data_IF_873563297333
#
_entry.id   IF_873563297333
#
_cell.length_a   1.000
_cell.length_b   1.000
_cell.length_c   1.000
_cell.angle_alpha   90.00
_cell.angle_beta   90.00
_cell.angle_gamma   90.00
#
_symmetry.space_group_name_H-M   'P 1'
#
loop_
_entity.id
_entity.type
_entity.pdbx_description
1 polymer ?
#
# COMPACT_ATOMS: atom_id res chain seq x y z
N UNK A 1 22.93 0.81 7.93
CA UNK A 1 22.10 -0.40 8.38
C UNK A 1 21.21 -0.13 7.26
N UNK A 2 20.31 -0.62 6.68
CA UNK A 2 19.12 0.40 5.58
C UNK A 2 17.93 -0.18 6.25
N UNK A 3 17.15 0.95 6.82
CA UNK A 3 15.99 0.97 7.35
C UNK A 3 14.63 0.47 6.27
N UNK A 4 13.94 -0.56 6.84
CA UNK A 4 13.36 -1.13 5.99
C UNK A 4 11.78 -1.00 5.71
N UNK A 5 11.50 -0.72 4.37
CA UNK A 5 10.13 0.12 3.73
C UNK A 5 8.85 -0.32 4.01
N UNK A 6 8.94 -1.31 4.96
CA UNK A 6 7.89 -2.46 5.07
C UNK A 6 7.83 -3.01 6.47
N UNK A 7 7.03 -3.16 7.16
CA UNK A 7 7.00 -4.00 8.84
C UNK A 7 7.72 -5.45 8.43
N UNK A 8 8.96 -5.49 9.38
CA UNK A 8 9.92 -6.52 9.52
C UNK A 8 9.24 -7.28 10.67
N UNK A 9 9.83 -8.55 10.35
CA UNK A 9 10.11 -9.45 11.47
C UNK A 9 10.53 -9.44 12.25
N UNK A 10 10.70 -9.43 13.97
CA UNK A 10 12.23 -8.93 14.87
C UNK A 10 11.34 -9.59 16.35
N UNK A 11 12.09 -9.23 17.54
CA UNK A 11 12.30 -10.23 18.93
C UNK A 11 10.87 -9.60 19.33
N UNK A 12 10.57 -8.16 18.65
CA UNK A 12 10.00 -7.42 19.73
C UNK A 12 8.30 -7.50 18.65
N UNK A 13 8.15 -7.85 17.62
CA UNK A 13 6.93 -8.01 16.68
C UNK A 13 5.45 -8.60 17.22
N UNK A 14 5.46 -8.68 18.74
CA UNK A 14 4.70 -9.67 19.31
C UNK A 14 4.58 -9.00 20.60
N UNK A 15 5.94 -8.09 21.08
CA UNK A 15 5.41 -7.52 22.29
C UNK A 15 4.58 -6.72 22.24
N UNK A 16 3.72 -6.88 23.75
CA UNK A 16 2.82 -5.60 24.35
C UNK A 16 1.69 -6.29 24.51
N UNK A 17 0.22 -5.11 24.64
CA UNK A 17 -0.81 -6.03 25.12
C UNK A 17 -1.25 -5.99 24.17
N UNK A 18 -2.33 -7.09 23.84
CA UNK A 18 -3.34 -7.71 22.57
C UNK A 18 -4.32 -7.28 22.45
N UNK A 19 -4.84 -6.39 23.35
CA UNK A 19 -5.85 -5.60 23.28
C UNK A 19 -6.26 -4.06 22.76
N UNK A 20 -6.71 -3.57 21.76
CA UNK A 20 -7.62 -2.13 22.22
C UNK A 20 -8.66 -2.59 21.61
N UNK A 21 -9.39 -1.55 22.00
CA UNK A 21 -10.64 -1.11 21.22
C UNK A 21 -10.71 -0.77 19.93
N UNK A 22 -9.59 -0.92 18.85
CA UNK A 22 -9.95 -0.49 17.95
C UNK A 22 -9.95 -1.09 16.88
N UNK A 23 -11.03 -0.58 16.43
CA UNK A 23 -11.43 -1.25 14.89
C UNK A 23 -10.74 -2.13 13.87
N UNK A 24 -9.83 -3.20 13.17
CA UNK A 24 -9.36 -3.21 12.24
C UNK A 24 -10.23 -4.31 11.15
N UNK A 25 -10.31 -4.32 9.94
CA UNK A 25 -10.76 -4.65 9.28
C UNK A 25 -10.53 -6.72 8.87
N UNK A 26 -10.24 -6.66 9.73
CA UNK A 26 -9.78 -8.53 10.21
C UNK A 26 -10.80 -8.73 11.15
N UNK A 27 -11.77 -7.63 11.61
CA UNK A 27 -13.05 -7.75 13.13
C UNK A 27 -13.91 -7.96 11.37
N UNK A 28 -14.26 -8.01 10.57
CA UNK A 28 -15.04 -7.91 9.34
C UNK A 28 -15.84 -9.38 9.83
N UNK A 29 -17.09 -9.66 10.03
CA UNK A 29 -17.38 -11.00 10.16
C UNK A 29 -17.73 -11.41 8.54
N UNK A 30 -17.69 -10.94 7.52
CA UNK A 30 -17.72 -11.45 6.25
C UNK A 30 -16.42 -11.16 5.58
N UNK A 31 -14.94 -11.41 5.89
CA UNK A 31 -13.93 -11.12 5.24
C UNK A 31 -13.17 -12.16 4.95
N UNK A 32 -12.00 -12.08 4.15
CA UNK A 32 -11.98 -13.27 3.25
C UNK A 32 -10.02 -12.83 3.40
N UNK A 33 -9.43 -13.49 3.49
CA UNK A 33 -7.56 -13.31 3.33
C UNK A 33 -7.24 -14.11 2.24
N UNK A 34 -6.80 -12.75 1.75
CA UNK A 34 -5.81 -13.05 0.08
C UNK A 34 -4.59 -12.92 0.05
N UNK A 35 -3.78 -13.23 -0.82
CA UNK A 35 -2.29 -13.03 -1.19
C UNK A 35 -1.90 -11.42 -1.83
N UNK A 36 -2.81 -10.41 -1.78
CA UNK A 36 -2.75 -9.80 -1.89
C UNK A 36 -3.63 -8.22 -1.89
N UNK A 37 -3.50 -7.58 -1.95
CA UNK A 37 -4.43 -5.72 -1.84
C UNK A 37 -5.04 -6.22 -3.20
N UNK A 38 -3.91 -6.46 -4.72
CA UNK A 38 -4.42 -6.47 -5.61
C UNK A 38 -5.24 -7.53 -6.58
N UNK A 39 -5.20 -8.79 -5.52
CA UNK A 39 -5.61 -9.65 -5.67
C UNK A 39 -7.23 -9.39 -4.50
N UNK A 40 -7.27 -9.13 -3.71
CA UNK A 40 -8.55 -8.62 -3.25
C UNK A 40 -9.46 -7.43 -4.27
N UNK A 41 -8.69 -6.59 -4.82
CA UNK A 41 -9.22 -5.71 -5.67
C UNK A 41 -10.06 -6.45 -6.88
N UNK A 42 -9.23 -7.81 -7.30
CA UNK A 42 -9.38 -8.44 -8.39
C UNK A 42 -11.13 -9.32 -8.39
N UNK A 43 -10.86 -9.90 -6.52
CA UNK A 43 -11.91 -10.79 -6.29
C UNK A 43 -13.06 -9.85 -6.11
N UNK A 44 -13.18 -8.46 -5.87
CA UNK A 44 -14.37 -7.20 -5.58
C UNK A 44 -14.95 -7.44 -6.74
N UNK A 45 -14.00 -7.12 -7.59
CA UNK A 45 -14.75 -7.31 -8.95
C UNK A 45 -15.56 -7.80 -9.66
N UNK A 46 -14.77 -8.93 -9.32
CA UNK A 46 -15.52 -10.32 -9.95
C UNK A 46 -16.71 -10.53 -9.10
N UNK A 47 -16.80 -10.26 -7.40
CA UNK A 47 -18.04 -9.99 -7.07
C UNK A 47 -19.28 -9.17 -6.82
N UNK A 48 -18.59 -7.97 -7.75
CA UNK A 48 -19.63 -7.21 -8.15
C UNK A 48 -20.12 -7.65 -10.18
N UNK A 49 -19.64 -8.51 -10.25
CA UNK A 49 -19.76 -8.67 -11.89
C UNK A 49 -19.45 -7.92 -12.46
N UNK A 50 -18.26 -7.19 -12.69
CA UNK A 50 -17.69 -6.21 -13.49
C UNK A 50 -16.81 -7.20 -14.51
N UNK A 51 -16.91 -6.82 -15.86
CA UNK A 51 -16.70 -7.78 -17.27
C UNK A 51 -16.85 -6.64 -18.47
N UNK A 52 -16.21 -7.21 -19.64
CA UNK A 52 -16.56 -6.36 -20.76
C UNK A 52 -17.63 -5.59 -20.79
N UNK A 53 -17.85 -4.10 -21.52
CA UNK A 53 -18.65 -3.46 -21.43
C UNK A 53 -19.06 -2.66 -20.14
N UNK A 54 -18.56 -2.84 -18.92
CA UNK A 54 -18.52 -2.17 -17.58
C UNK A 54 -17.71 -1.22 -18.10
N UNK A 55 -17.52 -0.58 -16.73
CA UNK A 55 -16.28 0.89 -16.42
C UNK A 55 -16.45 1.02 -14.87
N UNK A 56 -14.95 0.84 -14.73
CA UNK A 56 -14.61 1.30 -13.27
C UNK A 56 -14.26 2.99 -12.93
N UNK A 57 -14.45 3.09 -12.35
CA UNK A 57 -13.55 4.86 -11.62
C UNK A 57 -13.10 4.49 -10.87
N UNK A 58 -11.95 5.22 -11.10
CA UNK A 58 -10.55 5.25 -10.50
C UNK A 58 -10.03 6.63 -9.93
N UNK A 59 -9.38 6.82 -8.92
CA UNK A 59 -8.48 8.76 -9.06
C UNK A 59 -7.51 8.61 -10.04
N UNK A 60 -7.38 9.86 -10.47
CA UNK A 60 -6.20 10.26 -11.43
C UNK A 60 -5.07 9.97 -10.23
N UNK A 61 -4.78 10.13 -8.98
CA UNK A 61 -3.71 9.48 -8.05
C UNK A 61 -3.62 8.77 -7.69
N UNK A 62 -3.28 7.22 -8.38
CA UNK A 62 -3.52 5.62 -8.21
C UNK A 62 -2.37 5.26 -8.25
N UNK A 63 -2.15 4.01 -7.34
CA UNK A 63 -1.23 2.95 -7.94
C UNK A 63 -1.46 2.31 -9.19
N UNK A 64 -0.98 1.83 -10.63
CA UNK A 64 -1.07 1.43 -11.38
C UNK A 64 -1.99 -0.15 -11.28
N UNK A 65 -1.25 -0.97 -10.03
CA UNK A 65 -2.11 -1.94 -9.42
C UNK A 65 -3.56 -1.72 -9.25
N UNK A 66 -3.69 -0.88 -9.33
CA UNK A 66 -5.68 -0.40 -8.82
C UNK A 66 -6.45 -0.99 -10.38
N UNK A 67 -5.61 -0.42 -11.10
CA UNK A 67 -5.87 -0.40 -12.26
C UNK A 67 -5.97 -1.63 -13.37
N UNK A 68 -4.82 -2.38 -12.99
CA UNK A 68 -4.68 -3.78 -13.49
C UNK A 68 -5.84 -5.16 -13.21
N UNK A 69 -6.17 -5.41 -12.17
CA UNK A 69 -7.70 -6.37 -11.92
C UNK A 69 -8.66 -5.26 -12.98
N UNK A 70 -8.77 -4.07 -13.42
CA UNK A 70 -10.32 -3.91 -13.98
C UNK A 70 -9.59 -4.00 -15.15
N UNK A 71 -8.48 -4.32 -16.21
CA UNK A 71 -8.17 -4.54 -17.21
C UNK A 71 -8.32 -5.94 -17.47
N UNK A 72 -8.00 -6.63 -16.97
CA UNK A 72 -7.70 -8.12 -16.37
C UNK A 72 -9.03 -8.90 -16.54
N UNK A 73 -10.39 -8.21 -16.41
CA UNK A 73 -11.51 -8.39 -16.25
C UNK A 73 -12.33 -8.27 -17.69
N UNK A 74 -10.97 -7.45 -18.31
CA UNK A 74 -11.74 -6.71 -19.70
C UNK A 74 -12.36 -5.33 -19.44
N UNK A 75 -12.89 -4.96 -18.40
CA UNK A 75 -13.64 -4.24 -18.40
C UNK A 75 -12.77 -2.45 -18.60
N UNK A 76 -13.38 -1.58 -18.61
CA UNK A 76 -13.12 -0.33 -19.26
C UNK A 76 -12.44 0.82 -17.68
N UNK A 77 -11.42 1.28 -17.45
CA UNK A 77 -11.11 2.08 -16.27
C UNK A 77 -10.98 3.66 -16.73
N UNK A 78 -11.81 4.50 -16.04
CA UNK A 78 -12.14 5.68 -16.05
C UNK A 78 -11.31 6.59 -14.94
N UNK A 79 -11.06 8.00 -15.07
CA UNK A 79 -10.65 8.16 -14.19
C UNK A 79 -11.50 9.78 -13.17
N UNK A 80 -11.32 9.95 -12.22
CA UNK A 80 -12.02 11.08 -11.59
C UNK A 80 -10.93 12.20 -10.82
N UNK A 81 -11.26 13.19 -10.80
CA UNK A 81 -10.43 13.99 -10.12
C UNK A 81 -10.66 14.40 -8.27
N UNK A 82 -9.38 14.40 -7.79
CA UNK A 82 -9.75 14.19 -6.34
C UNK A 82 -9.20 16.09 -5.98
N UNK A 83 -10.31 16.72 -4.65
CA UNK A 83 -9.10 17.43 -3.95
C UNK A 83 -7.93 17.02 -3.48
N UNK A 84 -7.58 18.43 -2.41
CA UNK A 84 -6.09 19.20 -1.87
C UNK A 84 -6.09 18.12 -0.60
N UNK A 85 -7.37 17.25 0.14
CA UNK A 85 -7.40 16.24 0.60
C UNK A 85 -7.26 14.74 0.33
N UNK A 86 -7.39 14.57 -0.85
CA UNK A 86 -7.29 13.19 -1.48
C UNK A 86 -8.78 12.88 -1.74
N UNK A 87 -10.19 13.73 -1.72
CA UNK A 87 -11.54 12.99 -1.49
C UNK A 87 -11.90 13.44 -3.11
N UNK A 88 -12.84 12.07 -3.35
CA UNK A 88 -13.43 12.73 -4.58
C UNK A 88 -14.04 13.63 -5.20
N UNK A 89 -13.81 14.48 -5.65
CA UNK A 89 -14.96 15.66 -6.52
C UNK A 89 -15.84 15.11 -7.19
N UNK A 90 -16.97 14.82 -6.06
CA UNK A 90 -18.70 14.78 -6.67
C UNK A 90 -19.49 15.82 -7.17
N UNK A 91 -18.69 17.14 -7.10
CA UNK A 91 -19.65 17.88 -8.53
C UNK A 91 -19.02 17.38 -9.17
N UNK A 92 -17.64 17.42 -9.88
CA UNK A 92 -17.02 17.06 -11.14
C UNK A 92 -18.00 15.91 -11.98
N UNK A 93 -18.11 14.88 -10.53
CA UNK A 93 -18.31 13.07 -10.93
C UNK A 93 -19.70 13.48 -10.96
N UNK A 94 -20.85 14.10 -10.81
CA UNK A 94 -21.91 14.39 -11.08
C UNK A 94 -22.67 14.93 -12.41
N UNK A 95 -21.62 15.79 -13.30
CA UNK A 95 -21.70 16.14 -14.16
C UNK A 95 -20.91 15.19 -15.41
N UNK A 96 -20.20 14.67 -15.11
CA UNK A 96 -19.16 13.40 -16.16
C UNK A 96 -19.46 11.90 -15.96
N UNK A 97 -19.92 11.29 -14.91
CA UNK A 97 -20.17 10.38 -14.77
C UNK A 97 -20.28 9.44 -15.93
N UNK A 98 -20.23 8.45 -16.57
CA UNK A 98 -20.38 7.78 -17.78
C UNK A 98 -21.50 6.72 -17.47
N UNK A 99 -22.32 6.44 -18.53
CA UNK A 99 -23.43 5.87 -18.18
C UNK A 99 -23.06 3.98 -18.10
N UNK A 100 -21.86 3.63 -18.37
CA UNK A 100 -21.79 2.33 -18.31
C UNK A 100 -20.82 1.97 -16.86
N UNK A 101 -20.82 3.06 -16.41
CA UNK A 101 -20.19 3.29 -14.84
C UNK A 101 -20.82 1.93 -13.83
N UNK A 102 -20.14 0.94 -13.42
CA UNK A 102 -20.56 -0.13 -12.49
C UNK A 102 -20.10 0.82 -11.21
N UNK A 103 -19.13 0.39 -11.34
CA UNK A 103 -18.44 0.59 -9.83
C UNK A 103 -17.27 2.14 -9.47
N UNK A 104 -17.10 2.57 -8.48
CA UNK A 104 -16.40 3.24 -8.04
C UNK A 104 -15.49 2.91 -7.17
N UNK A 105 -14.33 3.09 -7.05
CA UNK A 105 -12.45 2.78 -5.95
C UNK A 105 -12.66 3.90 -5.58
N UNK A 106 -12.65 4.22 -4.21
CA UNK A 106 -12.24 5.37 -2.96
C UNK A 106 -11.08 5.04 -2.21
N UNK A 107 -9.58 5.40 -2.58
CA UNK A 107 -8.72 4.98 -1.21
C UNK A 107 -9.03 6.09 -0.12
N UNK A 108 -8.56 5.19 1.03
CA UNK A 108 -7.99 6.09 1.93
C UNK A 108 -6.60 6.41 1.82
N UNK A 109 -6.31 7.71 1.57
CA UNK A 109 -4.96 7.85 1.45
C UNK A 109 -4.22 8.25 2.46
N UNK A 110 -2.83 7.08 2.15
CA UNK A 110 -1.89 7.59 3.43
C UNK A 110 -2.18 6.69 4.60
N UNK A 111 -3.36 6.72 4.82
CA UNK A 111 -3.79 5.56 6.19
C UNK A 111 -5.01 6.85 6.21
N UNK A 112 -5.33 7.94 6.03
CA UNK A 112 -6.65 8.96 6.54
C UNK A 112 -7.26 8.61 5.96
N UNK A 113 -8.63 8.83 6.75
CA UNK A 113 -10.03 8.23 6.58
C UNK A 113 -10.55 9.50 5.59
N UNK A 114 -11.11 8.78 4.15
CA UNK A 114 -12.01 9.84 3.49
C UNK A 114 -13.17 9.94 3.35
N UNK A 115 -14.28 11.26 3.19
CA UNK A 115 -15.69 11.55 3.60
C UNK A 115 -16.41 10.56 3.33
N UNK A 116 -16.43 9.48 3.58
CA UNK A 116 -17.22 7.97 2.84
C UNK A 116 -18.98 8.02 2.77
N UNK A 117 -18.89 8.68 3.72
CA UNK A 117 -20.66 9.09 3.98
C UNK A 117 -21.37 10.30 2.43
N UNK A 118 -20.55 11.12 2.11
CA UNK A 118 -21.03 11.37 0.93
C UNK A 118 -21.04 10.73 -0.22
N UNK A 119 -19.67 10.46 -0.17
CA UNK A 119 -19.34 9.29 -0.94
C UNK A 119 -20.59 8.30 -1.36
N UNK A 120 -20.58 7.63 -0.40
CA UNK A 120 -21.88 6.55 -0.60
C UNK A 120 -23.01 7.30 -0.95
N UNK A 121 -23.71 7.97 -0.22
CA UNK A 121 -24.93 8.81 -0.84
C UNK A 121 -24.91 8.74 -1.98
N UNK A 122 -23.85 9.30 -2.68
CA UNK A 122 -23.46 9.87 -4.50
C UNK A 122 -24.02 8.51 -5.14
N UNK A 123 -22.75 7.16 -4.72
CA UNK A 123 -23.18 5.69 -4.84
C UNK A 123 -24.22 5.49 -4.98
N UNK A 124 -25.64 5.09 -3.89
CA UNK A 124 -26.84 4.79 -4.02
C UNK A 124 -27.88 5.77 -4.93
N UNK A 125 -27.45 6.82 -5.07
CA UNK A 125 -28.44 7.67 -5.58
C UNK A 125 -28.43 7.08 -7.60
N UNK A 126 -27.60 6.35 -7.95
CA UNK A 126 -26.51 6.35 -9.10
C UNK A 126 -26.67 4.52 -9.12
N UNK A 127 -27.10 3.79 -8.71
CA UNK A 127 -26.58 2.58 -8.59
C UNK A 127 -25.30 1.87 -8.42
N UNK A 128 -24.37 2.59 -8.42
CA UNK A 128 -22.68 2.95 -8.64
C UNK A 128 -22.24 1.55 -7.26
N UNK A 129 -21.70 0.59 -7.62
CA UNK A 129 -21.13 0.23 -6.30
C UNK A 129 -20.15 0.71 -5.83
N UNK A 130 -19.99 0.56 -4.63
CA UNK A 130 -18.73 1.78 -4.01
C UNK A 130 -17.65 0.88 -3.55
N UNK A 131 -16.09 0.77 -3.71
CA UNK A 131 -15.46 -0.39 -3.62
C UNK A 131 -14.61 0.59 -2.76
N UNK A 132 -14.45 0.53 -1.28
CA UNK A 132 -13.55 0.81 -0.23
C UNK A 132 -12.40 0.74 -0.21
N UNK A 133 -10.94 1.10 -0.49
CA UNK A 133 -10.17 0.85 -0.69
C UNK A 133 -9.16 1.40 0.56
N UNK A 134 -9.29 0.32 1.25
CA UNK A 134 -8.66 0.36 2.83
C UNK A 134 -6.76 0.24 2.70
N UNK A 135 -6.57 -0.50 1.64
CA UNK A 135 -5.19 -0.74 1.52
C UNK A 135 -3.90 0.11 2.46
N UNK A 136 -4.18 1.39 2.47
CA UNK A 136 -3.54 2.50 3.22
C UNK A 136 -4.18 2.52 4.26
N UNK A 137 -5.19 1.95 5.15
CA UNK A 137 -5.80 1.93 6.24
C UNK A 137 -6.97 1.12 6.91
N UNK A 138 -5.97 0.57 7.56
CA UNK A 138 -6.45 -1.09 8.16
C UNK A 138 -7.13 -1.04 9.21
N UNK A 139 -6.79 0.43 10.36
CA UNK A 139 -7.34 0.75 11.31
C UNK A 139 -8.40 1.96 11.89
N UNK A 140 -9.43 2.21 12.53
CA UNK A 140 -10.11 2.94 13.20
C UNK A 140 -10.59 3.14 12.08
N UNK A 141 -11.50 4.37 12.28
CA UNK A 141 -13.03 4.81 11.51
C UNK A 141 -12.93 5.64 10.69
N UNK A 142 -13.76 5.91 9.85
CA UNK A 142 -14.34 7.15 8.40
C UNK A 142 -15.61 7.59 8.99
N UNK A 143 -15.54 8.87 9.36
CA UNK A 143 -16.66 9.45 9.98
C UNK A 143 -17.28 8.52 11.04
N UNK A 144 -19.15 7.99 10.56
CA UNK A 144 -19.55 7.53 12.11
C UNK A 144 -19.71 6.05 11.73
N UNK A 145 -18.74 5.57 10.58
CA UNK A 145 -18.64 3.93 10.73
C UNK A 145 -17.16 3.28 10.43
N UNK A 146 -16.88 2.34 11.25
CA UNK A 146 -15.21 1.69 11.00
C UNK A 146 -14.94 1.55 9.59
N UNK A 147 -13.46 1.82 9.27
CA UNK A 147 -12.80 1.49 7.82
C UNK A 147 -13.11 0.27 7.84
N UNK A 148 -13.86 0.26 5.99
CA UNK A 148 -14.30 -0.85 5.56
C UNK A 148 -15.72 -1.68 5.83
N UNK A 149 -16.59 -0.48 5.95
CA UNK A 149 -17.75 -0.76 6.23
C UNK A 149 -19.04 0.63 5.42
N UNK A 150 -18.07 1.10 4.74
CA UNK A 150 -18.84 2.18 3.73
C UNK A 150 -19.13 1.33 2.36
N UNK A 151 -18.06 0.90 1.83
CA UNK A 151 -18.38 0.40 0.42
C UNK A 151 -19.19 -0.76 0.24
N UNK A 152 -19.63 -1.09 -0.47
CA UNK A 152 -20.15 -2.75 -1.52
C UNK A 152 -19.36 -3.83 -0.61
N UNK A 153 -18.25 -3.25 -0.77
CA UNK A 153 -17.28 -4.35 -0.88
C UNK A 153 -15.46 -3.48 -0.15
N UNK A 154 -15.38 -4.21 0.71
CA UNK A 154 -13.79 -3.28 1.31
C UNK A 154 -12.73 -4.17 0.75
N UNK A 155 -11.89 -3.73 0.51
CA UNK A 155 -10.20 -3.86 0.14
C UNK A 155 -9.58 -3.53 1.38
N UNK A 156 -8.27 -4.22 1.63
CA UNK A 156 -7.12 -4.03 2.53
C UNK A 156 -6.04 -4.88 2.08
N UNK A 157 -4.93 -4.24 2.31
CA UNK A 157 -3.35 -4.66 2.37
C UNK A 157 -2.51 -4.83 3.85
N UNK A 158 -2.18 -6.62 3.89
CA UNK A 158 -1.81 -6.81 5.10
C UNK A 158 -0.45 -6.46 5.43
N UNK A 159 0.17 -6.46 3.39
CA UNK A 159 1.84 -6.34 4.13
C UNK A 159 2.45 -4.78 4.42
N UNK A 160 1.18 -3.94 4.50
CA UNK A 160 1.59 -2.96 4.80
C UNK A 160 1.44 -2.41 6.06
N UNK A 161 1.16 -2.99 6.76
CA UNK A 161 0.94 -2.97 8.00
C UNK A 161 1.88 -4.05 9.14
N UNK A 162 1.58 -5.54 8.76
CA UNK A 162 2.06 -6.79 9.14
C UNK A 162 3.49 -7.12 8.96
N UNK A 163 4.40 -7.64 9.52
CA UNK A 163 5.50 -8.53 8.89
C UNK A 163 5.67 -9.50 7.72
N UNK A 164 4.59 -9.39 6.75
CA UNK A 164 4.17 -10.59 6.14
C UNK A 164 4.90 -10.49 4.66
N UNK A 165 5.02 -11.38 3.61
CA UNK A 165 5.70 -10.66 2.60
C UNK A 165 4.37 -11.25 1.13
N UNK A 166 3.14 -10.91 1.51
CA UNK A 166 2.05 -11.49 1.11
C UNK A 166 0.94 -11.80 2.26
N UNK A 167 -0.32 -10.61 1.45
CA UNK A 167 -1.23 -10.71 2.28
C UNK A 167 -2.07 -9.40 2.02
N UNK A 168 -3.21 -9.64 1.76
CA UNK A 168 -4.59 -8.65 1.58
C UNK A 168 -5.59 -9.08 2.44
N UNK A 169 -6.76 -8.14 2.15
CA UNK A 169 -8.20 -8.89 2.82
C UNK A 169 -9.39 -7.73 1.51
N UNK A 170 -10.39 -9.14 1.24
CA UNK A 170 -11.48 -8.78 0.90
C UNK A 170 -12.62 -9.05 2.15
N UNK A 171 -13.25 -7.97 1.80
CA UNK A 171 -14.45 -7.56 3.11
C UNK A 171 -15.90 -7.75 2.06
N UNK A 172 -17.30 -8.25 2.43
CA UNK A 172 -18.04 -7.58 1.85
C UNK A 172 -19.39 -7.48 2.74
N UNK A 173 -19.79 -6.55 2.52
CA UNK A 173 -20.76 -5.46 2.86
C UNK A 173 -22.14 -5.96 2.52
N UNK A 174 -22.55 -5.97 1.25
CA UNK A 174 -23.58 -6.38 1.08
C UNK A 174 -23.80 -7.73 1.16
N UNK A 175 -25.15 -8.05 1.31
CA UNK A 175 -26.21 -9.90 1.93
C UNK A 175 -25.52 -10.07 0.87
N UNK A 176 -26.00 -9.80 -0.81
CA UNK A 176 -26.37 -10.41 -1.67
C UNK A 176 -25.14 -11.27 -2.60
N UNK A 177 -24.20 -10.31 -1.99
CA UNK A 177 -22.39 -10.81 -2.39
C UNK A 177 -22.40 -12.29 -2.02
N UNK A 178 -21.84 -12.92 -3.17
CA UNK A 178 -21.46 -14.04 -2.55
C UNK A 178 -19.67 -13.86 -2.53
N UNK A 179 -19.50 -14.78 -1.48
CA UNK A 179 -17.63 -14.89 -1.34
C UNK A 179 -16.78 -15.96 -1.67
N UNK A 180 -15.96 -15.81 -2.51
CA UNK A 180 -15.36 -16.55 -3.63
C UNK A 180 -14.66 -17.40 -3.13
N UNK A 181 -14.69 -18.67 -3.45
CA UNK A 181 -13.58 -19.96 -3.11
C UNK A 181 -12.34 -19.81 -3.48
N UNK A 182 -11.77 -19.72 -2.92
CA UNK A 182 -9.90 -19.86 -3.27
C UNK A 182 -9.05 -21.06 -2.75
N UNK A 183 -8.52 -21.16 -4.22
CA UNK A 183 -7.29 -22.40 -3.49
C UNK A 183 -6.52 -22.52 -2.65
N UNK A 184 -6.17 -23.64 -2.21
CA UNK A 184 -5.06 -23.87 -0.53
C UNK A 184 -4.04 -23.52 -1.20
N UNK A 185 -3.24 -22.82 0.03
CA UNK A 185 -1.89 -22.89 -0.77
C UNK A 185 -1.30 -24.06 -0.33
N UNK A 186 -0.51 -24.23 -1.47
CA UNK A 186 0.62 -25.42 -1.24
C UNK A 186 1.57 -25.57 0.02
N UNK A 187 2.22 -26.69 0.15
CA UNK A 187 3.30 -26.49 1.36
C UNK A 187 4.40 -26.34 0.56
N UNK A 188 4.52 -25.81 -0.47
CA UNK A 188 5.93 -24.94 -0.84
C UNK A 188 5.12 -23.49 -0.55
N UNK A 189 4.42 -23.27 -0.98
CA UNK A 189 3.96 -21.78 -0.18
C UNK A 189 4.36 -21.74 1.12
N UNK A 190 3.91 -22.13 1.75
CA UNK A 190 3.68 -22.51 3.17
C UNK A 190 5.00 -22.36 3.53
N UNK A 191 6.41 -23.28 3.26
CA UNK A 191 7.75 -23.14 3.47
C UNK A 191 7.82 -21.68 2.88
N UNK A 192 8.14 -21.60 1.86
CA UNK A 192 8.07 -20.46 1.24
C UNK A 192 7.68 -18.96 1.72
N UNK A 193 6.69 -19.05 2.23
CA UNK A 193 5.89 -17.61 2.93
C UNK A 193 7.21 -17.46 4.13
N UNK A 194 7.18 -18.77 5.12
CA UNK A 194 7.98 -18.55 6.46
C UNK A 194 9.19 -18.13 6.29
N UNK A 195 10.19 -18.72 5.32
CA UNK A 195 11.69 -18.38 4.44
C UNK A 195 11.68 -17.37 4.73
N UNK A 196 10.66 -16.49 3.38
CA UNK A 196 10.85 -14.73 3.26
C UNK A 196 10.80 -14.19 4.56
N UNK A 197 9.37 -14.29 5.46
CA UNK A 197 9.66 -13.65 6.99
C UNK A 197 10.68 -13.68 7.17
N UNK A 198 11.52 -14.60 7.91
CA UNK A 198 12.60 -15.01 8.67
C UNK A 198 13.82 -13.83 7.99
N UNK A 199 13.76 -14.35 6.47
CA UNK A 199 15.11 -13.69 5.52
C UNK A 199 14.79 -12.22 5.69
N UNK A 200 13.36 -11.71 5.89
CA UNK A 200 13.15 -9.78 5.69
C UNK A 200 13.36 -9.43 7.08
N UNK A 201 13.47 -10.18 8.25
CA UNK A 201 13.73 -10.09 9.45
C UNK A 201 15.50 -9.72 9.55
N UNK A 202 15.75 -10.92 9.04
CA UNK A 202 17.86 -10.77 9.32
C UNK A 202 18.12 -9.73 8.55
N UNK A 203 17.31 -9.68 7.20
CA UNK A 203 18.05 -8.34 5.68
C UNK A 203 18.31 -7.34 6.73
N UNK A 204 17.15 -6.46 7.26
CA UNK A 204 17.18 -5.65 8.42
C UNK A 204 17.75 -6.03 9.38
N UNK A 205 18.85 -6.81 10.23
CA UNK A 205 19.39 -7.23 11.64
C UNK A 205 17.99 -7.51 12.71
N UNK A 206 16.75 -7.37 12.28
CA UNK A 206 15.71 -7.76 13.30
C UNK A 206 15.68 -8.81 14.03
N UNK A 207 16.74 -9.58 13.84
CA UNK A 207 16.57 -10.74 14.82
C UNK A 207 17.94 -11.40 15.20
N UNK A 208 18.67 -10.58 16.04
CA UNK A 208 19.40 -10.35 17.02
C UNK A 208 20.17 -11.99 17.09
N UNK A 209 21.20 -12.16 17.26
CA UNK A 209 21.81 -13.37 17.20
C UNK A 209 21.55 -14.55 16.30
N UNK A 210 20.10 -14.30 15.45
CA UNK A 210 20.13 -15.17 13.80
C UNK A 210 20.31 -14.28 12.88
N UNK A 211 20.62 -13.26 12.80
CA UNK A 211 20.79 -12.44 11.57
C UNK A 211 21.88 -13.53 10.47
N UNK A 212 23.28 -13.63 11.22
CA UNK A 212 24.20 -14.04 10.26
C UNK A 212 24.20 -15.34 9.67
N UNK A 213 22.93 -16.23 10.55
CA UNK A 213 22.58 -17.93 10.36
C UNK A 213 22.05 -18.02 9.17
N UNK A 214 20.84 -16.99 9.22
CA UNK A 214 19.33 -16.79 8.63
C UNK A 214 20.29 -16.31 6.95
N UNK A 215 20.87 -15.10 6.89
CA UNK A 215 21.65 -14.80 5.64
C UNK A 215 22.43 -16.00 5.07
N UNK A 216 23.69 -16.56 6.22
CA UNK A 216 24.32 -17.43 5.38
C UNK A 216 23.47 -18.56 4.91
N UNK A 217 21.88 -18.70 5.30
CA UNK A 217 21.80 -20.39 5.23
C UNK A 217 20.82 -19.75 3.30
N UNK A 218 20.36 -18.45 3.41
CA UNK A 218 19.74 -17.89 2.10
C UNK A 218 21.05 -17.82 0.71
N UNK A 219 21.78 -17.19 1.67
CA UNK A 219 23.14 -16.98 0.46
C UNK A 219 23.53 -18.55 -0.26
N UNK A 220 23.57 -19.81 1.01
CA UNK A 220 24.04 -21.04 0.36
C UNK A 220 23.10 -21.12 -0.36
N UNK A 221 21.55 -21.34 -0.76
CA UNK A 221 20.17 -21.43 -1.21
C UNK A 221 20.67 -20.73 -2.77
N UNK A 222 21.22 -19.57 -2.59
CA UNK A 222 20.92 -18.63 -3.78
C UNK A 222 22.38 -19.19 -5.04
N UNK A 223 23.04 -19.49 -4.03
CA UNK A 223 24.55 -20.67 -4.53
C UNK A 223 24.54 -21.66 -5.31
N UNK A 224 23.53 -22.44 -4.59
CA UNK A 224 23.33 -23.56 -5.27
C UNK A 224 22.37 -23.52 -6.03
N UNK A 225 21.43 -23.08 -6.39
CA UNK A 225 20.57 -22.53 -7.56
C UNK A 225 21.15 -22.02 -8.51
N UNK A 226 22.47 -20.97 -8.30
CA UNK A 226 23.24 -20.70 -9.45
C UNK A 226 23.90 -21.74 -10.44
N UNK A 227 24.20 -22.66 -9.43
CA UNK A 227 25.42 -23.47 -9.91
C UNK A 227 24.35 -25.24 -10.82
N UNK A 228 23.12 -25.01 -10.32
CA UNK A 228 22.14 -25.82 -10.79
C UNK A 228 21.62 -25.22 -12.13
N UNK A 229 21.43 -24.03 -12.44
CA UNK A 229 21.34 -23.73 -12.82
C UNK A 229 22.35 -23.42 -14.42
N UNK A 230 23.47 -23.17 -13.68
CA UNK A 230 24.42 -23.10 -14.61
C UNK A 230 24.77 -24.20 -15.20
N UNK A 231 24.46 -25.59 -15.36
CA UNK A 231 24.32 -26.68 -15.76
C UNK A 231 23.41 -26.79 -16.53
N UNK A 232 22.57 -26.20 -16.86
CA UNK A 232 21.67 -26.57 -17.97
C UNK A 232 21.20 -25.12 -18.53
N UNK A 233 21.74 -25.51 -20.13
CA UNK A 233 21.84 -24.51 -21.06
C UNK A 233 20.64 -23.46 -21.10
N UNK A 234 20.54 -22.49 -21.57
CA UNK A 234 19.58 -21.37 -21.70
C UNK A 234 18.41 -22.26 -22.66
N UNK A 235 17.30 -22.15 -22.30
CA UNK A 235 15.78 -22.27 -22.89
C UNK A 235 14.73 -22.01 -22.25
N UNK A 236 14.38 -21.24 -22.63
CA UNK A 236 12.78 -20.59 -22.49
C UNK A 236 12.23 -21.22 -21.02
N UNK A 237 12.07 -20.27 -19.93
CA UNK A 237 11.06 -19.97 -19.09
C UNK A 237 11.31 -18.85 -18.20
N UNK A 238 10.29 -17.76 -18.40
CA UNK A 238 10.47 -17.17 -17.45
C UNK A 238 9.71 -17.57 -15.92
N UNK A 239 11.17 -17.58 -15.43
CA UNK A 239 10.78 -17.75 -14.23
C UNK A 239 10.12 -16.60 -13.80
N UNK A 240 8.68 -16.28 -12.90
CA UNK A 240 8.49 -15.47 -12.47
C UNK A 240 8.77 -14.99 -10.82
N UNK A 241 10.02 -14.08 -11.46
CA UNK A 241 10.96 -13.49 -10.24
C UNK A 241 9.43 -12.95 -8.77
N UNK A 242 10.16 -13.58 -7.62
CA UNK A 242 9.07 -13.56 -6.33
C UNK A 242 8.82 -11.76 -6.56
N UNK A 243 7.99 -11.17 -6.72
CA UNK A 243 7.20 -10.12 -6.39
C UNK A 243 8.02 -9.06 -5.60
N UNK A 244 9.30 -8.54 -5.95
CA UNK A 244 9.86 -7.73 -5.30
C UNK A 244 8.86 -6.28 -5.44
N UNK A 245 8.30 -6.07 -4.27
CA UNK A 245 7.71 -5.21 -3.67
C UNK A 245 8.44 -3.53 -4.13
N UNK A 246 8.01 -2.95 -5.55
CA UNK A 246 8.85 -1.70 -5.71
C UNK A 246 10.64 -1.18 -5.87
N UNK A 247 10.93 -2.40 -6.22
CA UNK A 247 11.96 -1.74 -7.44
C UNK A 247 11.70 -1.62 -8.76
N UNK A 248 11.33 -0.53 -8.72
CA UNK A 248 10.82 1.01 -10.00
C UNK A 248 12.40 0.74 -10.86
N UNK A 249 12.39 0.23 -11.93
CA UNK A 249 13.80 0.56 -13.26
C UNK A 249 13.64 1.69 -13.68
N UNK A 250 14.92 2.27 -14.00
CA UNK A 250 14.60 3.97 -14.30
C UNK A 250 14.36 4.07 -15.25
N UNK A 251 13.91 3.45 -16.05
CA UNK A 251 13.39 3.40 -17.13
C UNK A 251 11.49 3.99 -17.31
N UNK A 252 11.12 4.81 -17.75
CA UNK A 252 9.74 5.52 -17.32
C UNK A 252 8.64 4.68 -17.80
N UNK A 253 8.46 2.91 -17.96
CA UNK A 253 7.56 2.71 -18.24
C UNK A 253 6.69 2.13 -17.41
N UNK A 254 5.79 1.56 -17.02
CA UNK A 254 4.83 0.82 -16.21
C UNK A 254 5.83 -0.32 -16.21
N UNK A 255 6.08 -0.80 -15.53
CA UNK A 255 6.72 -2.41 -15.17
C UNK A 255 5.75 -3.03 -15.25
N UNK A 256 6.14 -4.23 -16.83
CA UNK A 256 5.36 -4.90 -17.35
C UNK A 256 4.25 -5.87 -16.15
N UNK A 257 4.97 -6.19 -14.71
CA UNK A 257 4.89 -6.57 -13.75
C UNK A 257 3.85 -6.01 -12.73
N UNK A 258 3.87 -4.81 -12.98
CA UNK A 258 2.19 -4.36 -12.91
C UNK A 258 1.47 -3.85 -13.02
N UNK A 259 1.85 -4.50 -14.65
CA UNK A 259 0.04 -4.19 -15.00
C UNK A 259 -0.26 -5.82 -15.23
N UNK A 260 0.55 -6.85 -14.86
CA UNK A 260 -0.03 -8.15 -14.75
C UNK A 260 -0.29 -8.52 -13.61
N UNK A 261 -1.42 -9.23 -13.57
CA UNK A 261 -1.96 -10.09 -12.71
C UNK A 261 -1.85 -11.89 -13.01
N UNK A 262 -1.32 -11.85 -11.82
CA UNK A 262 -1.38 -14.08 -11.63
C UNK A 262 -2.84 -14.24 -11.37
N UNK A 263 -3.48 -14.93 -12.17
CA UNK A 263 -4.69 -14.99 -11.96
C UNK A 263 -4.68 -16.11 -10.83
N UNK A 264 -3.74 -17.26 -10.97
CA UNK A 264 -4.15 -18.50 -10.10
C UNK A 264 -3.49 -18.28 -8.87
N UNK A 265 -2.17 -16.80 -8.87
CA UNK A 265 -1.98 -16.04 -7.38
C UNK A 265 -3.01 -15.45 -6.77
N UNK A 266 -3.71 -15.13 -7.68
CA UNK A 266 -4.98 -14.10 -7.14
C UNK A 266 -6.32 -14.76 -6.36
N UNK A 267 -6.91 -16.19 -6.78
CA UNK A 267 -7.18 -17.11 -6.43
C UNK A 267 -6.64 -17.94 -5.39
N UNK A 268 -5.73 -17.56 -4.90
CA UNK A 268 -4.93 -18.78 -3.73
C UNK A 268 -5.19 -18.36 -2.47
N UNK A 269 -5.33 -18.98 -1.97
CA UNK A 269 -5.52 -18.37 -0.13
C UNK A 269 -4.44 -17.88 0.67
N UNK A 270 -4.41 -17.19 1.00
CA UNK A 270 -3.09 -16.36 1.97
C UNK A 270 -2.51 -17.94 2.51
N UNK A 271 -1.61 -17.90 2.88
CA UNK A 271 -0.69 -18.50 3.80
C UNK A 271 -0.98 -18.75 5.15
N UNK A 272 -0.64 -20.18 6.30
CA UNK A 272 -0.82 -19.71 7.43
C UNK A 272 0.21 -19.10 8.02
N UNK A 273 1.57 -18.72 8.03
CA UNK A 273 2.07 -18.32 8.88
C UNK A 273 2.08 -16.70 8.79
N UNK A 274 1.32 -16.37 7.97
CA UNK A 274 0.77 -14.68 7.13
C UNK A 274 -0.33 -14.32 7.77
N UNK A 275 -1.87 -15.29 7.37
CA UNK A 275 -2.79 -15.32 8.32
C UNK A 275 -2.27 -15.19 9.86
N UNK A 276 -1.55 -16.14 10.46
CA UNK A 276 -1.04 -16.13 11.91
C UNK A 276 -0.83 -14.73 12.17
N UNK A 277 0.44 -14.00 11.45
CA UNK A 277 0.87 -13.02 12.15
C UNK A 277 -0.07 -12.18 12.42
N UNK A 278 -0.79 -12.01 11.23
CA UNK A 278 -1.22 -10.77 10.91
C UNK A 278 -2.47 -10.79 12.42
N UNK A 279 -3.26 -11.71 12.89
CA UNK A 279 -3.79 -11.78 13.90
C UNK A 279 -3.34 -11.61 15.53
N UNK A 280 -1.70 -11.47 15.33
CA UNK A 280 -1.29 -11.95 16.51
C UNK A 280 -0.56 -10.48 16.80
N UNK A 281 0.12 -9.79 15.73
CA UNK A 281 0.21 -8.44 15.97
C UNK A 281 -0.13 -8.17 17.01
N UNK A 282 0.21 -7.46 17.71
CA UNK A 282 -0.39 -6.41 18.33
C UNK A 282 -1.03 -5.04 17.93
N UNK A 283 -1.76 -4.88 18.32
CA UNK A 283 -2.29 -3.64 16.87
C UNK A 283 -2.39 -2.33 17.66
N UNK A 284 -2.38 -2.29 18.80
CA UNK A 284 -1.91 -0.97 19.67
C UNK A 284 -0.57 -0.69 19.52
N UNK A 285 0.66 -1.51 19.70
CA UNK A 285 2.11 -1.32 18.83
C UNK A 285 1.64 -0.73 17.48
N UNK A 286 1.22 -0.81 16.82
CA UNK A 286 0.89 -0.25 14.96
C UNK A 286 0.45 0.79 15.20
N UNK A 287 -0.34 1.09 16.05
CA UNK A 287 -1.18 2.48 15.81
C UNK A 287 -0.38 3.19 16.39
N UNK A 288 0.27 3.19 17.89
CA UNK A 288 0.40 3.76 18.55
C UNK A 288 2.27 4.49 17.88
N UNK A 289 2.50 3.18 17.71
CA UNK A 289 4.22 3.58 16.73
C UNK A 289 4.09 4.73 15.98
N UNK A 290 2.92 3.98 14.90
CA UNK A 290 2.60 5.06 13.38
C UNK A 290 2.52 6.45 13.90
N UNK A 291 1.13 6.42 14.84
CA UNK A 291 0.72 8.19 15.22
C UNK A 291 2.15 8.89 15.68
N UNK A 292 2.90 8.13 16.72
CA UNK A 292 4.00 8.91 17.20
C UNK A 292 4.97 9.33 15.88
N UNK A 293 5.29 8.47 15.17
CA UNK A 293 6.53 8.66 13.65
C UNK A 293 5.52 10.03 13.11
N UNK A 294 4.44 9.84 12.84
CA UNK A 294 4.09 11.02 12.55
C UNK A 294 3.95 12.17 12.41
N UNK A 295 3.56 12.16 13.60
CA UNK A 295 3.95 13.59 14.74
C UNK A 295 5.27 13.68 14.95
N UNK A 296 6.20 13.21 14.65
CA UNK A 296 7.85 13.35 15.05
C UNK A 296 8.10 14.17 13.49
N UNK A 297 7.63 13.61 12.28
CA UNK A 297 7.58 13.98 11.37
C UNK A 297 7.22 15.27 10.64
N UNK A 298 5.73 15.23 11.56
CA UNK A 298 5.17 16.93 11.48
C UNK A 298 5.85 17.78 12.23
N UNK A 299 6.41 17.83 13.37
CA UNK A 299 7.02 18.42 13.75
C UNK A 299 8.52 18.70 13.19
N UNK A 300 9.56 17.96 12.32
CA UNK A 300 10.00 18.24 11.82
C UNK A 300 10.32 18.76 10.10
N UNK A 301 9.45 18.99 9.69
CA UNK A 301 8.62 19.67 8.66
C UNK A 301 7.90 20.35 8.56
N UNK A 302 7.30 20.77 9.28
CA UNK A 302 6.38 22.29 10.01
C UNK A 302 7.22 23.51 9.68
N UNK A 303 6.96 24.55 8.83
CA UNK A 303 7.77 25.61 8.46
C UNK A 303 9.17 25.82 8.17
N UNK A 304 9.11 24.47 7.15
CA UNK A 304 10.52 24.26 6.67
C UNK A 304 10.32 24.90 5.18
N UNK A 305 11.12 25.58 4.15
CA UNK A 305 11.10 26.02 3.07
C UNK A 305 11.27 25.04 2.03
N UNK A 306 10.80 24.56 1.16
CA UNK A 306 10.74 23.28 0.24
C UNK A 306 10.05 22.09 0.40
N UNK A 307 9.60 22.18 1.58
CA UNK A 307 8.96 21.15 2.01
C UNK A 307 7.88 21.33 2.65
N UNK A 308 6.96 20.33 3.11
CA UNK A 308 5.86 20.66 4.01
C UNK A 308 5.03 19.53 3.98
N UNK A 309 4.44 18.76 5.53
CA UNK A 309 3.40 17.80 5.43
C UNK A 309 2.79 18.19 4.50
N UNK A 310 1.78 17.18 3.77
CA UNK A 310 0.90 17.54 2.90
C UNK A 310 -0.51 17.64 3.47
N UNK A 311 -0.79 16.65 4.50
CA UNK A 311 -1.79 16.49 5.66
C UNK A 311 -1.28 16.66 6.82
N UNK A 312 -1.21 18.16 7.53
CA UNK A 312 -0.70 17.54 8.89
C UNK A 312 -1.05 17.70 10.13
N UNK A 313 -2.46 17.67 9.96
CA UNK A 313 -3.79 16.74 11.00
C UNK A 313 -3.65 15.53 10.87
N UNK A 314 -3.85 14.72 11.65
CA UNK A 314 -3.78 13.39 12.14
C UNK A 314 -5.31 12.73 12.60
N UNK A 315 -6.31 12.52 12.05
CA UNK A 315 -7.68 12.19 13.01
C UNK A 315 -7.25 10.97 13.73
N UNK A 316 -8.25 11.03 15.09
CA UNK A 316 -7.94 10.67 16.14
C UNK A 316 -7.56 8.94 15.71
N UNK A 317 -8.52 8.49 15.29
CA UNK A 317 -8.67 6.82 15.74
C UNK A 317 -8.08 6.45 14.10
N UNK A 318 -7.14 7.02 13.35
CA UNK A 318 -6.32 6.23 12.06
C UNK A 318 -5.36 5.83 12.49
N UNK A 319 -4.74 5.09 11.74
CA UNK A 319 -3.07 4.21 11.73
C UNK A 319 -2.47 5.19 10.40
N UNK A 320 -1.90 5.87 10.35
CA UNK A 320 -0.82 5.88 9.01
C UNK A 320 -0.22 4.77 8.40
N UNK A 321 -0.24 4.96 6.86
CA UNK A 321 0.49 3.93 6.15
C UNK A 321 2.10 4.20 6.33
N UNK A 322 1.76 5.84 5.42
CA UNK A 322 3.10 6.45 5.52
C UNK A 322 3.01 7.95 6.01
N UNK A 323 4.11 8.52 5.66
CA UNK A 323 3.68 10.29 5.99
C UNK A 323 4.18 10.69 4.78
N UNK A 324 3.02 11.55 4.30
CA UNK A 324 2.83 12.24 3.03
C UNK A 324 3.70 13.58 3.31
N UNK A 325 5.10 14.31 2.32
CA UNK A 325 5.64 14.81 2.43
C UNK A 325 5.23 15.36 1.16
N UNK A 326 4.73 17.05 0.89
CA UNK A 326 4.94 17.58 -0.42
C UNK A 326 6.34 18.47 -0.38
N UNK A 327 7.31 17.80 -1.73
CA UNK A 327 8.51 18.95 -1.85
C UNK A 327 8.75 19.22 -3.12
N UNK A 328 8.77 20.64 -2.97
CA UNK A 328 8.75 21.76 -4.56
C UNK A 328 9.88 21.03 -5.58
N UNK A 329 10.87 20.78 -4.88
CA UNK A 329 11.43 19.53 -6.14
C UNK A 329 12.03 18.59 -6.32
N UNK A 330 11.15 17.24 -6.20
CA UNK A 330 11.61 16.15 -5.25
C UNK A 330 12.61 15.82 -6.24
N UNK A 331 13.11 15.97 -7.38
CA UNK A 331 14.00 15.36 -8.43
C UNK A 331 15.23 16.67 -8.61
N UNK A 332 16.36 15.21 -8.04
CA UNK A 332 17.08 14.52 -8.28
C UNK A 332 16.97 13.88 -7.22
N UNK A 333 16.69 14.74 -6.08
CA UNK A 333 16.69 14.12 -4.29
C UNK A 333 16.33 12.86 -4.13
N UNK A 334 14.64 12.48 -4.90
CA UNK A 334 14.27 11.43 -4.56
C UNK A 334 14.98 10.32 -4.86
N UNK A 335 15.86 10.13 -6.20
CA UNK A 335 16.27 9.16 -6.87
C UNK A 335 17.19 8.73 -6.03
N UNK A 336 17.99 10.07 -5.17
CA UNK A 336 19.37 9.95 -4.51
C UNK A 336 18.58 9.49 -3.05
N UNK A 337 17.88 9.32 -2.37
CA UNK A 337 17.20 9.41 -1.13
C UNK A 337 17.50 7.69 -1.26
N UNK A 338 16.45 7.18 -2.34
CA UNK A 338 16.25 5.48 -3.38
C UNK A 338 17.94 5.34 -2.91
N UNK A 339 19.26 5.57 -3.48
CA UNK A 339 20.26 4.73 -3.37
C UNK A 339 20.93 5.30 -2.33
N UNK A 340 20.70 5.43 -1.40
CA UNK A 340 20.70 5.85 -0.13
C UNK A 340 20.48 4.82 0.63
N UNK A 341 19.44 4.46 0.50
CA UNK A 341 18.54 3.67 0.93
C UNK A 341 17.38 3.86 2.19
N UNK A 342 17.00 4.89 1.67
CA UNK A 342 15.80 5.70 2.58
C UNK A 342 14.59 4.96 2.48
N UNK A 343 13.92 4.56 3.31
CA UNK A 343 12.51 3.85 3.15
C UNK A 343 11.50 4.94 2.63
N UNK A 344 11.72 5.12 1.06
CA UNK A 344 10.72 6.55 0.41
C UNK A 344 9.94 5.67 -0.47
N UNK A 345 9.06 6.24 -0.86
CA UNK A 345 8.03 6.10 -2.06
C UNK A 345 7.48 7.51 -2.99
N UNK A 346 7.32 7.61 -4.03
CA UNK A 346 6.38 7.88 -4.95
C UNK A 346 5.97 7.69 -5.95
N UNK A 347 4.33 7.90 -6.14
CA UNK A 347 3.46 7.34 -7.06
C UNK A 347 3.63 8.32 -8.26
N UNK A 348 4.43 8.23 -8.44
CA UNK A 348 5.15 9.16 -10.38
C UNK A 348 5.05 8.32 -11.21
N UNK A 349 4.54 7.06 -11.72
CA UNK A 349 3.90 6.16 -12.35
C UNK A 349 3.00 6.23 -12.26
N UNK A 350 1.84 6.87 -13.17
CA UNK A 350 0.41 6.95 -12.77
C UNK A 350 0.01 5.86 -14.28
N UNK A 351 -1.21 5.23 -14.48
CA UNK A 351 -1.34 4.26 -15.79
C UNK A 351 -1.59 5.49 -16.83
N UNK A 352 -1.41 5.10 -18.29
CA UNK A 352 -1.28 5.81 -19.59
C UNK A 352 -2.24 5.82 -19.83
N UNK A 353 -2.95 7.24 -20.28
CA UNK A 353 -4.07 8.17 -20.13
C UNK A 353 -4.30 8.53 -19.62
N UNK A 354 -4.09 8.44 -18.24
CA UNK A 354 -4.75 9.22 -17.25
C UNK A 354 -4.99 10.86 -17.71
N UNK A 355 -6.06 11.90 -17.73
CA UNK A 355 -6.30 13.08 -18.30
C UNK A 355 -5.84 14.27 -17.12
N UNK A 356 -5.69 15.11 -17.08
CA UNK A 356 -5.49 15.99 -17.12
C UNK A 356 -6.78 16.95 -16.70
N UNK A 357 -7.22 16.85 -15.53
CA UNK A 357 -8.53 17.69 -15.28
C UNK A 357 -8.47 18.79 -14.33
N UNK A 358 -9.84 19.86 -14.50
CA UNK A 358 -9.52 20.86 -14.02
C UNK A 358 -9.75 20.51 -12.41
N UNK A 359 -9.01 21.30 -11.67
CA UNK A 359 -8.83 21.31 -10.22
C UNK A 359 -8.54 20.00 -9.92
N UNK A 360 -8.08 19.04 -10.31
CA UNK A 360 -7.32 17.93 -9.92
C UNK A 360 -6.03 18.20 -8.77
N UNK A 361 -6.08 17.40 -7.76
CA UNK A 361 -4.57 17.53 -7.14
C UNK A 361 -3.84 15.93 -7.53
N UNK A 362 -4.17 14.96 -8.61
CA UNK A 362 -3.72 13.65 -8.55
C UNK A 362 -2.36 14.70 -9.01
N UNK A 363 -2.30 14.74 -10.14
CA UNK A 363 -1.24 14.93 -10.92
C UNK A 363 0.05 15.72 -10.27
N UNK A 364 -0.44 17.01 -9.06
CA UNK A 364 0.34 17.86 -8.49
C UNK A 364 1.23 16.78 -7.39
N UNK A 365 0.10 16.11 -6.62
CA UNK A 365 0.75 15.14 -5.92
C UNK A 365 1.43 13.85 -6.30
N UNK A 366 1.30 13.35 -7.55
CA UNK A 366 2.46 12.23 -8.51
C UNK A 366 3.46 13.08 -8.21
N UNK A 367 3.61 14.22 -8.63
CA UNK A 367 4.94 15.22 -8.86
C UNK A 367 5.45 15.45 -8.21
N UNK A 368 5.15 15.87 -6.94
CA UNK A 368 5.36 15.95 -5.23
C UNK A 368 5.31 15.68 -4.04
N UNK A 369 4.30 14.18 -3.99
CA UNK A 369 4.34 13.88 -2.70
C UNK A 369 5.71 12.41 -2.78
N UNK A 370 6.35 12.53 -1.50
CA UNK A 370 7.23 11.66 -1.34
C UNK A 370 6.40 10.61 -0.08
N UNK A 371 6.24 9.34 -0.34
CA UNK A 371 5.78 8.75 0.85
C UNK A 371 6.83 8.37 2.03
N UNK A 372 7.36 8.48 3.00
CA UNK A 372 8.41 8.38 3.93
C UNK A 372 7.55 7.16 4.78
N UNK A 373 8.27 6.50 4.72
CA UNK A 373 7.74 5.20 5.94
C UNK A 373 7.52 5.79 7.23
N UNK A 374 6.65 5.23 7.84
CA UNK A 374 6.05 5.30 9.76
C UNK A 374 6.01 4.57 10.33
N UNK A 375 6.16 2.92 9.83
CA UNK A 375 5.97 1.75 10.41
C UNK A 375 6.31 1.70 11.56
N UNK A 376 5.82 0.54 12.29
CA UNK A 376 6.09 -0.05 14.19
C UNK A 376 7.40 -0.36 14.13
N UNK A 377 8.40 -0.24 13.14
CA UNK A 377 9.59 -1.29 13.04
C UNK A 377 11.12 -0.46 12.73
N UNK A 378 10.28 0.62 12.42
CA UNK A 378 11.16 1.94 12.54
C UNK A 378 11.31 2.19 14.04
N UNK A 379 12.99 2.78 13.99
CA UNK A 379 13.47 2.69 15.41
C UNK A 379 13.89 4.74 15.04
N UNK A 380 13.85 5.09 16.16
CA UNK A 380 14.36 6.60 16.67
C UNK A 380 15.99 7.07 15.65
N UNK A 381 16.71 5.78 15.35
CA UNK A 381 17.69 6.45 14.32
C UNK A 381 17.42 6.59 13.17
N UNK A 382 16.68 5.42 12.69
CA UNK A 382 15.91 5.45 11.63
C UNK A 382 15.15 6.84 10.88
N UNK A 383 14.38 7.33 11.98
CA UNK A 383 13.17 8.46 11.64
C UNK A 383 14.72 9.21 11.34
N UNK A 384 15.21 9.92 12.56
CA UNK A 384 16.61 11.12 12.56
C UNK A 384 16.95 10.75 11.26
N UNK A 385 17.35 9.53 10.71
CA UNK A 385 18.14 9.77 9.43
C UNK A 385 17.57 9.72 8.47
N UNK A 386 16.03 9.20 7.65
CA UNK A 386 15.22 10.30 6.89
C UNK A 386 15.25 11.69 7.27
N UNK A 387 15.05 12.22 8.33
CA UNK A 387 15.00 13.88 8.60
C UNK A 387 16.06 14.36 8.10
N UNK A 388 17.03 13.76 8.64
CA UNK A 388 18.16 14.15 8.12
C UNK A 388 18.79 14.25 6.00
N UNK A 389 18.39 13.38 5.77
CA UNK A 389 18.42 13.61 4.52
C UNK A 389 17.09 14.08 3.22
N UNK A 390 15.96 13.88 4.29
CA UNK A 390 15.65 15.39 3.69
C UNK A 390 15.79 16.60 3.70
N UNK A 391 15.95 17.15 5.03
CA UNK A 391 16.78 18.21 4.84
C UNK A 391 18.18 18.68 3.92
N UNK A 392 18.71 17.45 3.86
CA UNK A 392 19.96 17.74 2.75
C UNK A 392 19.77 17.81 1.83
N UNK A 393 18.90 17.12 1.42
CA UNK A 393 18.60 17.12 -0.25
C UNK A 393 17.12 18.22 -0.84
N UNK A 394 16.45 18.96 -0.16
CA UNK A 394 15.19 19.62 -0.28
C UNK A 394 15.03 20.35 0.66
N UNK A 395 15.82 20.81 1.93
CA UNK A 395 15.65 22.36 2.20
C UNK A 395 17.03 23.24 2.18
N UNK A 396 17.02 24.43 1.46
CA UNK A 396 17.76 24.93 1.06
C UNK A 396 18.42 25.83 2.31
N UNK A 397 19.85 25.76 3.10
CA UNK A 397 20.38 26.01 4.10
C UNK A 397 19.72 27.86 4.07
N UNK A 398 19.01 28.36 5.66
CA UNK A 398 18.76 29.66 6.05
C UNK A 398 20.16 30.02 5.28
N UNK A 399 20.15 31.22 4.57
CA UNK A 399 21.06 32.16 4.06
C UNK A 399 21.54 32.92 5.24
N UNK A 400 22.66 32.62 5.83
CA UNK A 400 23.64 33.42 6.79
C UNK A 400 23.25 34.96 6.77
N UNK A 401 22.81 35.27 7.77
CA UNK A 401 22.68 36.84 7.97
C UNK A 401 24.06 37.46 7.64
N UNK A 402 23.57 39.36 6.92
CA UNK A 402 24.79 39.80 6.40
C UNK A 402 25.43 39.68 7.71
N UNK A 403 26.61 39.60 7.69
CA UNK A 403 27.77 40.34 8.73
C UNK A 403 27.92 41.67 8.86
#
# INVERSE_FOLDING_TARGET
MLAPRLPVIGWRTFAGAAHIDQHSLLDHPRHLPTTSGRAAILLALECLHVGPGDLVLLPTYHCPTMVSPVKTLGADAAFYPIDEHGAPRLDWLSAHVPAATKALLVPHYFGLPQPMEAVRAWCDARGIALIEDCAHAMFGRAGSRPIGSWGDVAIASLTKFFPTPEGGILALNRADLTMPALTPASRIDQIKAGSDILHMGAAHDRLTGLNRLIRGAFALKSALRQLVRGGAGQQGGAAIAPSRHGELDEAGEIDANMALIDLPLSHRALTHACGWISRRVPRRRIVEARRHHYAFFTEAFSGRDGVHPLLPTLPPDCAPYVFPLWVRTPDPGYAEMRKLGVPVSRWDRLWPGVPALPGDAGKSWSHHVLQLACHQDLSDADLRRIVEQVERLFITPAAAPPR
#
